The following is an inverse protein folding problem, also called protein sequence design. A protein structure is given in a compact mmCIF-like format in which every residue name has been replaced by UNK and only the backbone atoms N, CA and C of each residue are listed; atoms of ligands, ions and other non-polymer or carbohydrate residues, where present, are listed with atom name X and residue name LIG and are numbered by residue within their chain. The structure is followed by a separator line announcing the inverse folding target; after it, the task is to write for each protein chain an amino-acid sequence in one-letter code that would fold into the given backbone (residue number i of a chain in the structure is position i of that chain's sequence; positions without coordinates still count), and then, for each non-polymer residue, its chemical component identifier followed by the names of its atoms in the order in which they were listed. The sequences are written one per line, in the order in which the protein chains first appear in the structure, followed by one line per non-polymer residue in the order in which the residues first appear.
data_IF_758097173961
#
_entry.id   IF_758097173961
#
_cell.length_a   1.000
_cell.length_b   1.000
_cell.length_c   1.000
_cell.angle_alpha   90.00
_cell.angle_beta   90.00
_cell.angle_gamma   90.00
#
_symmetry.space_group_name_H-M   'P 1'
#
loop_
_entity.id
_entity.type
_entity.pdbx_description
1 polymer ?
#
# COMPACT_ATOMS: atom_id res chain seq x y z
N UNK A 1 2.62 -2.64 13.53
CA UNK A 1 2.38 -1.22 13.43
C UNK A 1 3.43 -0.99 12.15
N UNK A 2 2.68 0.83 11.73
CA UNK A 2 3.39 1.24 10.55
C UNK A 2 3.86 2.95 11.38
N UNK A 3 5.18 3.01 11.73
CA UNK A 3 5.67 4.46 12.31
C UNK A 3 6.47 4.98 11.08
N UNK A 4 6.13 6.53 11.01
CA UNK A 4 6.68 7.41 10.22
C UNK A 4 6.32 8.49 9.79
N UNK A 5 6.65 9.51 8.60
CA UNK A 5 5.89 10.82 8.56
C UNK A 5 4.66 10.05 7.28
N UNK A 6 3.36 10.83 7.30
CA UNK A 6 2.61 10.62 6.55
C UNK A 6 2.59 11.72 5.30
N UNK A 7 2.80 10.92 3.96
CA UNK A 7 3.38 12.23 3.21
C UNK A 7 1.89 12.59 2.01
N UNK A 8 1.63 11.45 1.80
CA UNK A 8 0.51 11.45 1.16
C UNK A 8 -0.67 10.82 1.56
N UNK A 9 -2.16 11.22 1.24
CA UNK A 9 -3.55 9.69 1.59
C UNK A 9 -4.23 10.19 0.16
N UNK A 10 -4.53 8.97 -0.20
CA UNK A 10 -5.50 8.80 -1.31
C UNK A 10 -7.30 8.34 -0.66
N UNK A 11 -7.84 8.10 -1.97
CA UNK A 11 -9.32 7.97 -1.78
C UNK A 11 -9.41 7.02 -0.25
N UNK A 12 -8.31 5.80 -0.33
CA UNK A 12 -8.74 4.37 0.15
C UNK A 12 -7.03 3.76 0.76
N UNK A 13 -6.27 4.89 0.90
CA UNK A 13 -5.00 4.15 1.30
C UNK A 13 -4.19 5.61 1.89
N UNK A 14 -3.47 5.03 2.52
CA UNK A 14 -2.59 6.24 3.06
C UNK A 14 -0.69 6.13 2.69
N UNK A 15 0.19 7.04 2.59
CA UNK A 15 1.44 6.60 2.37
C UNK A 15 2.23 7.16 3.52
N UNK A 16 3.23 6.34 4.43
CA UNK A 16 3.97 6.73 5.03
C UNK A 16 5.70 6.52 4.80
N UNK A 17 6.15 7.46 4.81
CA UNK A 17 7.57 7.07 4.29
C UNK A 17 8.19 6.80 5.91
N UNK A 18 8.44 5.45 6.46
CA UNK A 18 9.08 4.40 7.56
C UNK A 18 10.65 5.01 7.47
N UNK A 19 11.12 5.28 8.74
CA UNK A 19 12.92 5.22 8.64
C UNK A 19 13.30 4.84 7.64
N UNK A 20 14.82 5.34 7.34
CA UNK A 20 15.37 4.27 6.30
C UNK A 20 14.76 4.24 4.80
N UNK A 21 13.55 5.56 4.53
CA UNK A 21 13.25 6.15 3.20
C UNK A 21 12.47 5.13 2.44
N UNK A 22 11.81 4.18 3.62
CA UNK A 22 10.97 3.30 3.20
C UNK A 22 9.43 3.78 2.40
N UNK A 23 8.83 3.02 1.64
CA UNK A 23 7.93 3.80 1.37
C UNK A 23 6.43 2.69 2.16
N UNK A 24 5.69 2.74 2.83
CA UNK A 24 4.85 2.09 3.77
C UNK A 24 3.49 2.62 3.26
N UNK A 25 2.36 2.03 1.79
CA UNK A 25 0.84 1.88 1.22
C UNK A 25 0.26 1.50 2.60
N UNK A 26 -0.46 1.57 3.08
CA UNK A 26 -1.40 1.35 3.92
C UNK A 26 -2.68 1.66 3.34
N UNK A 27 -3.53 0.70 3.39
CA UNK A 27 -5.35 0.61 2.89
C UNK A 27 -5.55 1.21 3.98
N UNK A 28 -6.50 1.95 3.82
CA UNK A 28 -7.42 3.11 4.90
C UNK A 28 -8.31 2.17 5.77
N UNK A 29 -8.87 1.18 5.01
CA UNK A 29 -9.06 -0.17 5.55
C UNK A 29 -8.89 -1.45 6.49
N UNK A 30 -7.47 -0.77 6.49
CA UNK A 30 -6.28 -2.09 7.43
C UNK A 30 -5.91 -1.18 8.51
N UNK A 31 -6.43 -0.21 8.19
CA UNK A 31 -6.04 0.96 9.80
C UNK A 31 -7.31 0.80 10.75
N UNK A 32 -6.38 0.33 12.25
CA UNK A 32 -7.43 0.24 13.19
C UNK A 32 -7.21 1.09 14.40
N UNK A 33 -5.98 1.75 14.33
CA UNK A 33 -5.91 3.04 15.59
C UNK A 33 -4.59 4.16 14.71
N UNK A 34 -4.62 5.29 14.61
CA UNK A 34 -3.56 6.16 14.88
C UNK A 34 -3.34 6.99 16.46
N UNK A 35 -2.30 7.04 16.18
CA UNK A 35 -1.19 7.94 17.56
C UNK A 35 -0.70 8.88 16.94
N UNK A 36 -0.52 10.16 17.17
CA UNK A 36 0.34 11.25 16.63
C UNK A 36 -0.45 11.98 15.57
N UNK A 37 -1.27 12.44 15.61
CA UNK A 37 -2.45 13.04 14.48
C UNK A 37 -2.46 14.08 15.21
N UNK A 38 -1.93 14.85 14.63
CA UNK A 38 -2.15 16.41 14.97
C UNK A 38 -3.33 17.18 14.37
N UNK A 39 -4.09 17.41 15.39
CA UNK A 39 -5.91 18.12 14.55
C UNK A 39 -5.75 19.10 13.67
N UNK A 40 -5.08 18.92 12.08
CA UNK A 40 -5.85 19.87 11.72
C UNK A 40 -6.51 18.79 9.99
N UNK A 41 -7.58 19.41 10.95
CA UNK A 41 -8.92 18.63 9.94
C UNK A 41 -8.47 20.28 8.63
N UNK A 42 -8.00 19.43 7.87
CA UNK A 42 -8.25 20.11 6.26
C UNK A 42 -9.77 20.10 5.66
N UNK A 43 -10.35 21.05 5.24
CA UNK A 43 -11.79 20.41 4.84
C UNK A 43 -11.51 20.23 2.85
N UNK A 44 -10.85 18.91 2.74
CA UNK A 44 -10.22 18.50 1.25
C UNK A 44 -11.48 17.64 0.47
N UNK A 45 -12.37 18.44 0.25
CA UNK A 45 -13.60 17.93 -0.93
C UNK A 45 -13.00 17.99 -2.55
N UNK A 46 -11.77 18.77 -2.85
CA UNK A 46 -11.63 18.49 -3.85
C UNK A 46 -10.85 17.95 -4.68
N UNK A 47 -9.63 18.04 -3.17
CA UNK A 47 -8.28 17.41 -3.71
C UNK A 47 -8.27 15.96 -3.53
N UNK A 48 -9.05 15.27 -2.93
CA UNK A 48 -9.26 13.81 -3.00
C UNK A 48 -9.74 13.07 -4.22
N UNK A 49 -10.58 13.83 -4.68
CA UNK A 49 -11.29 13.49 -6.13
C UNK A 49 -10.06 13.26 -6.87
N UNK A 50 -8.80 13.81 -7.54
CA UNK A 50 -7.62 13.69 -8.04
C UNK A 50 -6.56 12.53 -7.61
N UNK A 51 -6.55 12.03 -6.52
CA UNK A 51 -5.51 10.97 -6.38
C UNK A 51 -6.02 9.39 -6.64
N UNK A 52 -5.23 8.74 -7.19
CA UNK A 52 -4.91 7.33 -7.51
C UNK A 52 -6.00 6.17 -6.42
N UNK A 53 -6.36 5.65 -6.94
CA UNK A 53 -6.98 4.80 -5.69
C UNK A 53 -6.11 3.48 -5.67
N UNK A 54 -6.29 2.90 -4.66
CA UNK A 54 -5.08 2.01 -4.06
C UNK A 54 -4.97 0.78 -5.44
N UNK A 55 -5.94 0.33 -6.24
CA UNK A 55 -5.54 -0.74 -7.45
C UNK A 55 -4.22 0.25 -8.54
N UNK A 56 -4.73 1.99 -8.84
CA UNK A 56 -4.22 2.14 -9.59
C UNK A 56 -2.61 2.87 -9.10
N UNK A 57 -2.66 2.85 -7.54
CA UNK A 57 -0.95 2.83 -6.91
C UNK A 57 -0.15 1.74 -7.03
N UNK A 58 -1.28 0.69 -6.84
CA UNK A 58 -0.37 -0.59 -7.00
C UNK A 58 0.00 -1.12 -8.07
N UNK A 59 -0.49 -0.14 -9.30
CA UNK A 59 0.06 -0.63 -10.72
C UNK A 59 0.66 -0.10 -11.47
N UNK A 60 1.00 1.35 -10.77
CA UNK A 60 1.71 1.77 -10.81
C UNK A 60 3.30 1.00 -10.25
N UNK A 61 3.38 0.22 -9.00
CA UNK A 61 4.86 -0.35 -8.15
C UNK A 61 4.88 -0.99 -9.47
N UNK A 62 3.62 -1.99 -10.10
CA UNK A 62 4.22 -3.09 -10.55
C UNK A 62 4.50 -2.93 -12.01
N UNK A 63 4.00 -2.25 -12.46
CA UNK A 63 5.09 -1.16 -13.88
C UNK A 63 6.09 -0.71 -13.68
N UNK A 64 6.30 -0.31 -12.43
CA UNK A 64 7.71 0.57 -12.61
C UNK A 64 9.21 -1.21 -11.63
N UNK A 65 8.29 -1.97 -11.80
CA UNK A 65 8.91 -3.74 -11.40
C UNK A 65 9.27 -3.24 -9.94
N UNK A 66 8.89 -2.71 -9.19
CA UNK A 66 9.45 -2.30 -7.56
C UNK A 66 9.53 -3.79 -7.10
N UNK A 67 10.61 -4.08 -5.92
CA UNK A 67 10.31 -5.32 -5.46
C UNK A 67 9.77 -5.05 -4.02
N UNK A 68 8.63 -5.54 -3.53
CA UNK A 68 7.74 -5.28 -2.65
C UNK A 68 7.73 -6.17 -1.66
N UNK A 69 7.42 -5.93 -0.32
CA UNK A 69 6.59 -6.51 0.90
C UNK A 69 5.46 -6.43 1.18
N UNK A 70 4.72 -7.38 0.79
CA UNK A 70 3.24 -7.47 1.19
C UNK A 70 2.70 -7.95 2.38
N UNK A 71 1.98 -7.27 3.22
CA UNK A 71 1.91 -7.93 4.94
C UNK A 71 0.25 -8.31 4.46
N UNK A 72 0.03 -9.19 5.61
CA UNK A 72 -1.39 -9.76 5.18
C UNK A 72 -1.74 -9.85 6.95
N UNK A 73 -2.55 -10.29 7.39
CA UNK A 73 -2.65 -10.57 8.37
C UNK A 73 -2.12 -11.63 9.34
N UNK A 74 -1.54 -13.05 8.44
CA UNK A 74 -1.27 -13.91 8.66
C UNK A 74 0.31 -14.20 8.18
N UNK A 75 0.72 -13.14 7.15
CA UNK A 75 1.88 -13.65 5.93
C UNK A 75 2.33 -12.44 5.34
N UNK A 76 3.49 -12.45 5.48
CA UNK A 76 4.54 -11.55 4.55
C UNK A 76 5.02 -12.11 3.62
N UNK A 77 4.64 -11.83 2.28
CA UNK A 77 5.37 -11.86 1.26
C UNK A 77 6.25 -10.95 0.48
N UNK A 78 7.17 -11.67 0.14
CA UNK A 78 8.51 -10.39 -0.85
C UNK A 78 8.28 -11.01 -2.30
N UNK A 79 8.65 -9.95 -3.21
CA UNK A 79 8.08 -10.37 -4.64
C UNK A 79 8.13 -9.11 -5.22
N UNK A 80 7.66 -9.12 -6.44
CA UNK A 80 7.03 -8.19 -7.46
C UNK A 80 5.80 -8.36 -7.57
N UNK A 81 4.94 -7.24 -7.91
CA UNK A 81 3.62 -7.33 -8.38
C UNK A 81 3.94 -7.81 -9.78
N UNK A 82 2.87 -8.67 -10.39
CA UNK A 82 2.83 -9.17 -11.12
C UNK A 82 1.09 -8.60 -12.52
N UNK A 83 0.53 -8.64 -11.26
CA UNK A 83 -1.02 -8.23 -11.94
C UNK A 83 -1.49 -7.29 -10.47
N UNK A 84 -2.61 -6.35 -11.24
CA UNK A 84 -3.35 -5.86 -10.16
C UNK A 84 -4.92 -5.72 -10.83
N UNK A 85 -5.76 -6.81 -10.37
CA UNK A 85 -7.19 -6.69 -10.61
C UNK A 85 -8.33 -5.80 -10.08
N UNK A 86 -9.47 -6.10 -10.05
CA UNK A 86 -10.44 -5.17 -9.73
C UNK A 86 -10.63 -4.88 -7.79
N UNK A 87 -9.61 -6.31 -7.32
CA UNK A 87 -10.26 -6.55 -6.13
C UNK A 87 -8.61 -7.50 -5.23
N UNK A 88 -7.84 -8.04 -6.42
CA UNK A 88 -6.97 -8.90 -6.13
C UNK A 88 -5.74 -8.13 -6.42
N UNK A 89 -4.38 -8.43 -6.09
CA UNK A 89 -2.95 -8.21 -6.76
C UNK A 89 -2.32 -9.36 -6.65
N UNK A 90 -1.90 -9.63 -7.74
CA UNK A 90 -0.87 -11.38 -7.80
C UNK A 90 0.97 -10.40 -7.49
N UNK A 91 1.54 -11.30 -6.78
CA UNK A 91 2.92 -11.00 -6.27
C UNK A 91 4.09 -12.25 -6.29
N UNK A 92 4.34 -12.22 -7.83
CA UNK A 92 5.73 -13.34 -7.94
C UNK A 92 6.91 -13.28 -7.19
N UNK A 93 7.38 -14.09 -6.55
CA UNK A 93 8.97 -14.57 -5.93
C UNK A 93 9.13 -14.56 -7.07
N UNK A 94 9.31 -14.33 -7.90
CA UNK A 94 10.36 -14.60 -9.25
C UNK A 94 10.14 -15.57 -10.11
N UNK A 95 11.23 -15.87 -10.96
CA UNK A 95 11.06 -16.79 -12.35
C UNK A 95 10.71 -18.18 -12.59
N UNK A 96 11.21 -18.59 -10.69
CA UNK A 96 10.47 -20.04 -10.65
C UNK A 96 10.43 -19.85 -9.17
N UNK A 97 9.40 -19.14 -8.65
CA UNK A 97 8.91 -18.92 -7.10
C UNK A 97 7.13 -18.69 -7.56
N UNK A 98 6.49 -19.02 -6.33
CA UNK A 98 5.20 -19.15 -6.44
C UNK A 98 4.61 -17.47 -6.41
N UNK A 99 3.34 -17.43 -6.92
CA UNK A 99 2.88 -16.59 -7.59
C UNK A 99 1.32 -16.60 -6.59
N UNK A 100 1.26 -15.53 -5.90
CA UNK A 100 0.57 -15.46 -4.74
C UNK A 100 -1.18 -14.35 -5.12
N UNK A 101 -2.05 -14.71 -5.08
CA UNK A 101 -3.18 -13.44 -5.51
C UNK A 101 -4.15 -13.14 -4.20
N UNK A 102 -3.76 -11.96 -3.29
CA UNK A 102 -4.24 -11.40 -2.41
C UNK A 102 -5.01 -10.74 -2.65
N UNK A 103 -6.16 -10.74 -2.17
CA UNK A 103 -7.45 -10.02 -2.19
C UNK A 103 -6.63 -8.66 -1.28
N UNK A 104 -7.47 -7.59 -2.41
CA UNK A 104 -7.12 -6.00 -1.72
C UNK A 104 -7.66 -5.91 -0.37
N UNK A 105 -8.55 -6.66 0.49
CA UNK A 105 -9.33 -6.28 1.59
C UNK A 105 -8.42 -6.82 2.06
N UNK A 106 -7.22 -8.01 2.19
CA UNK A 106 -6.44 -8.46 3.07
C UNK A 106 -5.31 -7.77 3.27
N UNK A 107 -4.91 -7.21 2.07
CA UNK A 107 -3.93 -5.77 3.01
C UNK A 107 -3.82 -5.22 4.38
N UNK A 108 -2.14 -5.61 4.65
CA UNK A 108 -2.25 -4.82 5.99
C UNK A 108 -0.94 -3.68 5.27
N UNK A 109 -0.27 -3.78 4.84
CA UNK A 109 0.74 -2.65 4.23
C UNK A 109 1.77 -3.32 2.91
N UNK A 110 1.73 -2.46 2.31
CA UNK A 110 2.23 -2.97 0.95
C UNK A 110 4.04 -2.08 1.44
N UNK A 111 4.88 -2.63 1.66
CA UNK A 111 6.17 -1.54 1.59
C UNK A 111 7.43 -2.06 0.30
N UNK A 112 7.80 -0.67 -0.11
CA UNK A 112 8.51 -0.86 -1.33
C UNK A 112 10.00 0.00 -0.82
N UNK A 113 11.01 -0.17 -1.29
CA UNK A 113 12.16 0.72 -1.19
C UNK A 113 11.78 2.02 -2.00
#
# INVERSE_FOLDING_TARGET
VVAGELVEVGPDWMLVVEPGARHALVPLGAVQALVGVVAHISPTGAEVERRLRLGSTLRALGRDRAEVQVHTSGRTLVGRIDRVGADHVDVGAGRAGPVWTVPLAALRVVRSR
#
